data_IF_734969879706
#
_entry.id   IF_734969879706
#
_cell.length_a   1.000
_cell.length_b   1.000
_cell.length_c   1.000
_cell.angle_alpha   90.00
_cell.angle_beta   90.00
_cell.angle_gamma   90.00
#
_symmetry.space_group_name_H-M   'P 1'
#
loop_
_entity.id
_entity.type
_entity.pdbx_description
1 polymer ?
#
# COMPACT_ATOMS: atom_id res chain seq x y z
N UNK A 1 33.11 -1.95 29.86
CA UNK A 1 33.45 -0.71 28.14
C UNK A 1 32.30 -0.93 27.60
N UNK A 2 31.14 -0.28 27.60
CA UNK A 2 31.26 1.09 27.31
C UNK A 2 31.80 1.58 25.79
N UNK A 3 30.76 1.95 25.22
CA UNK A 3 30.72 2.86 24.38
C UNK A 3 29.48 2.51 23.45
N UNK A 4 28.74 3.59 23.47
CA UNK A 4 28.20 4.89 23.04
C UNK A 4 28.58 5.15 21.76
N UNK A 5 27.35 5.19 20.78
CA UNK A 5 26.26 5.96 19.98
C UNK A 5 27.16 7.04 19.37
N UNK A 6 26.00 7.05 18.38
CA UNK A 6 26.15 7.77 17.51
C UNK A 6 25.03 8.06 16.06
N UNK A 7 24.00 8.80 16.19
CA UNK A 7 22.99 9.06 15.12
C UNK A 7 22.39 10.54 15.47
N UNK A 8 23.52 11.51 14.78
CA UNK A 8 23.05 13.32 14.35
C UNK A 8 22.50 13.16 13.06
N UNK A 9 21.69 14.20 13.26
CA UNK A 9 21.28 14.73 11.74
C UNK A 9 19.97 15.04 11.06
N UNK A 10 18.85 14.55 11.65
CA UNK A 10 18.58 15.03 11.03
C UNK A 10 18.03 16.52 10.37
N UNK A 11 17.90 16.40 8.93
CA UNK A 11 17.81 18.13 8.00
C UNK A 11 16.55 18.37 8.39
N UNK A 12 16.32 19.74 8.46
CA UNK A 12 15.49 20.19 8.80
C UNK A 12 15.28 21.27 7.15
N UNK A 13 14.28 21.46 6.24
CA UNK A 13 14.77 22.17 5.23
C UNK A 13 14.15 23.22 5.46
N UNK A 14 14.83 24.47 4.89
CA UNK A 14 14.27 25.75 5.77
C UNK A 14 13.51 26.21 4.03
N UNK A 15 12.01 27.05 4.24
CA UNK A 15 11.16 27.30 3.55
C UNK A 15 10.36 28.48 4.56
N UNK A 16 11.50 29.53 4.48
CA UNK A 16 10.75 31.33 4.24
C UNK A 16 11.38 31.99 3.24
N UNK A 17 10.64 31.64 2.37
CA UNK A 17 10.65 32.91 0.72
C UNK A 17 8.79 33.13 0.38
N UNK A 18 8.94 34.61 1.02
CA UNK A 18 7.31 34.79 0.57
C UNK A 18 7.86 35.69 -1.13
N UNK A 19 6.75 34.76 -2.10
CA UNK A 19 7.18 34.97 -3.58
C UNK A 19 5.96 36.73 -3.16
N UNK A 20 6.39 37.40 -4.10
CA UNK A 20 5.40 38.49 -4.34
C UNK A 20 5.17 38.29 -6.44
N UNK A 21 4.00 37.94 -6.36
CA UNK A 21 3.73 38.14 -8.35
C UNK A 21 3.30 39.08 -7.92
N UNK A 22 3.81 40.11 -8.73
CA UNK A 22 3.09 41.14 -9.19
C UNK A 22 2.60 41.08 -10.91
N UNK A 23 1.46 40.95 -10.85
CA UNK A 23 0.71 41.35 -11.75
C UNK A 23 0.58 42.53 -12.40
N UNK A 24 0.68 43.03 -13.41
CA UNK A 24 0.82 44.49 -14.06
C UNK A 24 -0.95 44.48 -14.54
N UNK A 25 -1.08 45.92 -14.17
CA UNK A 25 -2.05 46.17 -14.88
C UNK A 25 -3.48 46.61 -14.42
N UNK A 26 -3.64 47.61 -13.25
CA UNK A 26 -4.86 48.29 -13.13
C UNK A 26 -6.21 47.23 -12.10
N UNK A 27 -5.55 47.00 -10.75
CA UNK A 27 -6.76 47.41 -9.92
C UNK A 27 -6.10 47.65 -8.49
N UNK A 28 -7.46 47.92 -7.81
CA UNK A 28 -7.09 48.73 -6.37
C UNK A 28 -7.15 47.27 -5.18
N UNK A 29 -6.60 46.49 -5.27
CA UNK A 29 -6.36 45.45 -3.93
C UNK A 29 -5.64 44.33 -3.94
N UNK A 30 -4.71 45.20 -3.32
CA UNK A 30 -3.28 44.63 -2.15
C UNK A 30 -3.68 43.52 -1.25
N UNK A 31 -3.91 42.43 -1.74
CA UNK A 31 -4.33 41.37 -0.80
C UNK A 31 -3.25 40.53 -0.01
N UNK A 32 -2.33 40.93 1.10
CA UNK A 32 -1.53 39.75 1.97
C UNK A 32 -2.10 38.83 2.33
N UNK A 33 -1.46 37.76 1.37
CA UNK A 33 -1.74 36.36 1.47
C UNK A 33 -0.57 35.40 2.24
N UNK A 34 -1.34 35.14 4.23
CA UNK A 34 -0.32 34.51 4.47
C UNK A 34 -0.57 33.02 4.05
N UNK A 35 0.42 32.26 3.73
CA UNK A 35 0.43 30.80 3.61
C UNK A 35 0.21 30.05 4.94
N UNK A 36 0.29 30.75 5.82
CA UNK A 36 -0.28 29.61 6.89
C UNK A 36 -1.82 29.86 7.35
N UNK A 37 -2.61 30.41 7.03
CA UNK A 37 -3.51 30.95 6.98
C UNK A 37 -4.67 29.65 5.65
N UNK A 38 -4.49 28.94 5.20
CA UNK A 38 -4.64 27.69 4.32
C UNK A 38 -5.12 26.63 4.78
N UNK A 39 -4.75 26.15 6.05
CA UNK A 39 -4.83 24.57 6.87
C UNK A 39 -5.87 24.98 7.30
N UNK A 40 -6.89 26.05 7.90
CA UNK A 40 -7.79 25.81 8.91
C UNK A 40 -9.28 25.72 8.20
N UNK A 41 -10.31 25.11 8.50
CA UNK A 41 -11.53 25.18 8.01
C UNK A 41 -12.56 26.28 8.27
N UNK A 42 -12.14 27.20 9.24
CA UNK A 42 -12.33 28.52 8.98
C UNK A 42 -12.13 29.73 7.98
N UNK A 43 -11.36 29.08 7.00
CA UNK A 43 -10.91 30.32 5.87
C UNK A 43 -11.91 30.34 4.76
N UNK A 44 -12.58 29.46 4.44
CA UNK A 44 -14.20 29.05 3.79
C UNK A 44 -14.62 30.45 4.17
N UNK A 45 -15.09 31.08 5.54
CA UNK A 45 -15.87 32.13 6.10
C UNK A 45 -14.76 33.50 5.90
N UNK A 46 -13.68 33.22 5.57
CA UNK A 46 -13.30 34.56 5.63
C UNK A 46 -12.62 34.97 4.04
N UNK A 47 -13.02 34.97 2.95
CA UNK A 47 -13.15 34.93 1.84
C UNK A 47 -14.31 35.10 1.25
N UNK A 48 -14.55 36.31 1.44
CA UNK A 48 -15.90 37.02 1.32
C UNK A 48 -15.68 37.63 -0.52
N UNK A 49 -15.99 36.22 -1.22
CA UNK A 49 -16.21 36.34 -2.62
C UNK A 49 -17.56 37.36 -2.29
N UNK A 50 -17.71 38.51 -2.73
CA UNK A 50 -18.69 39.07 -3.76
C UNK A 50 -19.60 38.54 -4.72
N UNK A 51 -20.09 37.77 -5.11
CA UNK A 51 -20.49 37.39 -5.80
C UNK A 51 -21.59 36.53 -6.50
N UNK A 52 -22.08 35.93 -4.63
CA UNK A 52 -23.48 35.35 -4.85
C UNK A 52 -24.51 35.97 -4.21
N UNK A 53 -25.59 36.25 -5.30
CA UNK A 53 -26.46 36.80 -4.99
C UNK A 53 -27.15 36.34 -3.77
N UNK A 54 -27.08 36.73 -2.81
CA UNK A 54 -27.94 36.19 -0.97
C UNK A 54 -29.26 36.49 -1.42
N UNK A 55 -29.91 35.46 -1.95
CA UNK A 55 -31.81 36.04 -1.61
C UNK A 55 -31.62 35.13 -0.29
N UNK A 56 -32.66 35.71 0.51
CA UNK A 56 -33.18 35.54 1.74
C UNK A 56 -34.22 35.35 1.88
N UNK A 57 -34.68 34.13 2.29
CA UNK A 57 -35.89 33.35 2.61
C UNK A 57 -36.48 32.92 3.72
N UNK A 58 -37.60 32.91 3.73
CA UNK A 58 -38.49 32.40 5.11
C UNK A 58 -38.38 30.71 5.34
N UNK A 59 -38.19 30.37 6.44
CA UNK A 59 -38.34 28.95 6.65
C UNK A 59 -38.79 28.89 8.08
N UNK A 60 -40.52 28.58 7.94
CA UNK A 60 -40.80 29.33 9.86
C UNK A 60 -40.49 30.76 9.75
N UNK A 61 -40.17 30.83 11.12
CA UNK A 61 -39.38 32.08 12.11
C UNK A 61 -37.96 32.12 11.53
N UNK A 62 -37.32 31.78 10.69
CA UNK A 62 -35.87 31.79 10.57
C UNK A 62 -35.90 32.48 9.25
N UNK A 63 -34.68 33.23 9.25
CA UNK A 63 -34.18 34.01 7.62
C UNK A 63 -33.08 33.44 7.47
N UNK A 64 -33.08 32.87 5.98
CA UNK A 64 -31.83 32.21 5.73
C UNK A 64 -31.61 32.32 4.39
N UNK A 65 -30.35 31.99 3.96
CA UNK A 65 -29.87 31.89 2.24
C UNK A 65 -30.85 30.24 2.09
N UNK A 66 -31.37 31.09 0.23
CA UNK A 66 -32.31 30.61 -0.29
C UNK A 66 -32.13 29.33 -0.38
N UNK A 67 -30.56 29.10 -1.16
CA UNK A 67 -29.71 27.77 -1.19
C UNK A 67 -29.90 26.73 0.12
N UNK A 68 -30.14 26.78 0.82
CA UNK A 68 -30.33 26.23 2.01
C UNK A 68 -31.79 25.97 2.81
N UNK A 69 -32.93 26.57 2.23
CA UNK A 69 -33.67 26.24 2.45
C UNK A 69 -34.36 25.14 2.26
N UNK A 70 -34.72 24.74 0.98
CA UNK A 70 -35.31 23.17 0.99
C UNK A 70 -34.71 22.14 1.80
N UNK A 71 -33.47 21.61 2.45
CA UNK A 71 -32.34 21.70 3.58
C UNK A 71 -33.02 21.50 4.31
N UNK A 72 -33.46 23.03 4.89
CA UNK A 72 -33.82 23.03 6.43
C UNK A 72 -35.10 22.79 6.50
N UNK A 73 -36.50 23.07 5.45
CA UNK A 73 -37.46 22.75 5.01
C UNK A 73 -37.68 21.36 5.66
N UNK A 74 -36.77 20.32 4.76
CA UNK A 74 -36.94 18.99 4.76
C UNK A 74 -36.71 18.41 6.13
N UNK A 75 -35.74 18.77 7.35
CA UNK A 75 -35.15 18.77 8.19
C UNK A 75 -36.19 18.91 9.41
N UNK A 76 -37.14 20.12 8.81
CA UNK A 76 -38.33 20.68 10.09
C UNK A 76 -39.08 19.52 9.39
N UNK A 77 -39.46 19.71 8.10
CA UNK A 77 -40.97 18.15 7.82
C UNK A 77 -40.21 17.06 8.80
N UNK A 78 -38.99 16.82 8.78
CA UNK A 78 -38.81 15.26 9.78
C UNK A 78 -39.06 15.22 10.93
N UNK A 79 -38.23 16.30 11.56
CA UNK A 79 -37.98 16.61 12.86
C UNK A 79 -38.84 17.77 13.83
N UNK A 80 -39.29 17.90 13.15
CA UNK A 80 -39.98 19.38 14.16
C UNK A 80 -39.05 20.80 13.91
N UNK A 81 -39.42 21.57 14.46
CA UNK A 81 -38.58 22.88 15.05
C UNK A 81 -37.24 22.33 15.59
N UNK A 82 -36.01 22.39 14.98
CA UNK A 82 -35.26 21.53 16.50
C UNK A 82 -34.64 22.38 17.40
N UNK A 83 -34.91 23.70 17.11
CA UNK A 83 -34.28 24.52 17.54
C UNK A 83 -35.29 25.43 19.13
N UNK A 84 -36.60 24.67 19.24
CA UNK A 84 -37.74 24.98 20.23
C UNK A 84 -36.90 24.71 21.30
N UNK A 85 -35.68 23.64 21.97
CA UNK A 85 -35.49 23.71 23.19
C UNK A 85 -33.83 24.19 23.07
N UNK A 86 -33.75 25.39 21.86
CA UNK A 86 -32.34 25.43 22.48
C UNK A 86 -32.28 26.92 23.55
N UNK A 87 -31.04 26.75 23.80
CA UNK A 87 -30.79 27.49 25.09
C UNK A 87 -30.51 29.34 24.68
N UNK A 88 -30.44 28.99 23.19
CA UNK A 88 -30.19 30.40 22.15
C UNK A 88 -31.22 31.38 22.50
N UNK A 89 -30.95 32.81 22.81
CA UNK A 89 -32.25 33.25 22.96
C UNK A 89 -32.01 34.17 21.48
N UNK A 90 -30.78 34.95 21.00
CA UNK A 90 -31.03 35.30 19.66
C UNK A 90 -31.85 34.24 18.25
N UNK A 91 -32.48 34.90 18.12
CA UNK A 91 -33.20 34.35 16.56
C UNK A 91 -31.87 34.15 15.34
N UNK A 92 -31.69 35.15 15.21
CA UNK A 92 -30.25 35.32 14.20
C UNK A 92 -28.80 34.19 14.81
N UNK A 93 -28.99 33.90 15.73
CA UNK A 93 -27.89 33.04 16.16
C UNK A 93 -28.28 31.16 15.85
N UNK A 94 -29.56 31.09 16.57
CA UNK A 94 -30.59 29.99 16.13
C UNK A 94 -30.52 29.58 14.48
N UNK A 95 -30.73 30.82 13.46
CA UNK A 95 -30.66 30.99 12.19
C UNK A 95 -29.51 30.60 11.84
N UNK A 96 -27.97 30.79 12.28
CA UNK A 96 -26.71 30.95 12.19
C UNK A 96 -26.17 29.25 11.86
N UNK A 97 -26.52 28.51 13.54
CA UNK A 97 -26.64 27.10 13.48
C UNK A 97 -27.43 26.58 12.39
N UNK A 98 -28.45 26.85 12.14
CA UNK A 98 -28.93 26.01 11.15
C UNK A 98 -28.69 26.27 10.19
N UNK A 99 -28.07 27.18 9.64
CA UNK A 99 -27.47 27.36 8.32
C UNK A 99 -26.08 26.47 8.25
N UNK A 100 -25.25 27.13 9.09
CA UNK A 100 -24.54 25.67 9.55
C UNK A 100 -24.58 24.65 9.29
N UNK A 101 -26.03 23.64 9.97
CA UNK A 101 -26.39 22.25 10.15
C UNK A 101 -26.76 22.10 8.68
N UNK A 102 -27.73 22.74 7.92
CA UNK A 102 -27.87 22.75 6.02
C UNK A 102 -26.67 22.51 5.56
N UNK A 103 -25.53 23.44 5.64
CA UNK A 103 -24.34 23.38 5.61
C UNK A 103 -23.39 21.88 5.19
N UNK A 104 -23.71 21.47 6.45
CA UNK A 104 -23.24 19.72 6.86
C UNK A 104 -24.26 19.20 6.37
N UNK A 105 -25.06 18.84 6.32
CA UNK A 105 -25.86 18.25 5.74
C UNK A 105 -25.81 18.01 4.24
N UNK A 106 -25.34 19.05 3.49
CA UNK A 106 -25.57 19.54 1.78
C UNK A 106 -24.02 18.47 1.44
N UNK A 107 -22.88 19.00 2.56
CA UNK A 107 -21.69 18.63 2.25
C UNK A 107 -21.74 16.80 2.30
N UNK A 108 -22.64 16.04 3.55
CA UNK A 108 -22.34 14.94 3.55
C UNK A 108 -23.31 14.12 2.09
N UNK A 109 -24.14 14.90 1.94
CA UNK A 109 -25.16 14.56 0.70
C UNK A 109 -24.34 14.48 -0.09
N UNK A 110 -23.64 15.37 -0.91
CA UNK A 110 -22.92 15.47 -2.07
C UNK A 110 -21.07 15.29 -2.31
N UNK A 111 -21.21 14.65 -1.31
CA UNK A 111 -19.31 13.59 -1.05
C UNK A 111 -19.97 12.42 -1.18
N UNK A 112 -19.32 11.63 -2.01
CA UNK A 112 -19.51 10.16 -1.71
C UNK A 112 -18.97 10.08 -0.56
N UNK A 113 -18.85 8.91 0.07
CA UNK A 113 -18.55 8.41 0.84
C UNK A 113 -17.03 8.23 1.20
N UNK A 114 -16.76 7.59 0.13
CA UNK A 114 -15.32 7.26 -0.27
C UNK A 114 -14.42 8.14 -0.19
N UNK A 115 -14.58 10.08 -0.36
CA UNK A 115 -13.99 10.77 -0.70
C UNK A 115 -14.13 11.50 0.96
N UNK A 116 -15.19 11.29 1.30
CA UNK A 116 -14.74 11.23 3.14
C UNK A 116 -13.59 11.29 3.91
N UNK A 117 -12.97 12.31 4.04
CA UNK A 117 -11.30 11.41 5.11
C UNK A 117 -12.42 11.39 6.43
N UNK A 118 -11.36 10.54 7.03
CA UNK A 118 -11.47 10.73 8.36
C UNK A 118 -11.42 11.56 9.60
N UNK A 119 -10.28 12.57 8.91
CA UNK A 119 -10.07 13.84 9.51
C UNK A 119 -11.69 14.96 9.33
N UNK A 120 -11.75 15.17 7.96
CA UNK A 120 -12.96 16.14 7.50
C UNK A 120 -14.49 15.64 8.28
N UNK A 121 -14.38 13.85 8.72
CA UNK A 121 -15.47 13.41 9.07
C UNK A 121 -15.63 13.70 10.56
N UNK A 122 -14.01 13.85 11.72
CA UNK A 122 -13.78 13.57 12.33
C UNK A 122 -14.45 16.31 13.01
N UNK A 123 -14.00 16.27 11.55
CA UNK A 123 -13.97 17.83 11.96
C UNK A 123 -15.90 18.30 11.86
N UNK A 124 -16.17 17.46 11.33
CA UNK A 124 -17.57 17.98 11.07
C UNK A 124 -18.62 17.60 12.20
N UNK A 125 -18.23 16.24 12.74
CA UNK A 125 -18.78 15.71 14.27
C UNK A 125 -18.45 16.75 14.70
N UNK A 126 -17.22 17.17 15.69
CA UNK A 126 -17.05 18.34 16.60
C UNK A 126 -18.15 19.58 16.22
N UNK A 127 -18.35 19.72 15.08
CA UNK A 127 -19.55 21.39 14.71
C UNK A 127 -20.85 20.96 15.34
N UNK A 128 -21.04 19.46 14.82
CA UNK A 128 -22.87 18.96 15.49
C UNK A 128 -22.51 19.05 16.90
N UNK A 129 -21.72 18.49 17.75
CA UNK A 129 -21.03 18.44 18.92
C UNK A 129 -21.82 19.51 19.36
N UNK A 130 -20.81 20.81 18.96
CA UNK A 130 -21.01 22.29 19.53
C UNK A 130 -22.33 22.48 19.24
N UNK A 131 -22.80 22.58 17.97
CA UNK A 131 -24.46 22.56 17.90
C UNK A 131 -25.32 22.08 18.77
N UNK A 132 -25.03 20.48 18.72
CA UNK A 132 -25.86 19.86 20.19
C UNK A 132 -25.99 20.86 21.60
N UNK A 133 -24.23 21.15 21.84
CA UNK A 133 -24.15 22.08 23.18
C UNK A 133 -24.91 22.80 23.22
N UNK A 134 -25.57 23.72 22.72
CA UNK A 134 -26.27 24.39 22.47
C UNK A 134 -28.07 24.11 22.48
N UNK A 135 -28.29 22.73 22.80
CA UNK A 135 -29.47 22.49 22.40
C UNK A 135 -30.28 22.07 21.73
N UNK A 136 -29.58 22.21 20.45
CA UNK A 136 -30.20 22.07 18.98
C UNK A 136 -30.48 20.66 18.79
N UNK A 137 -32.02 20.05 18.66
CA UNK A 137 -31.62 18.59 18.51
C UNK A 137 -31.41 18.12 17.72
N UNK A 138 -29.86 18.07 17.24
CA UNK A 138 -28.95 17.56 16.72
C UNK A 138 -28.47 15.97 16.72
N UNK A 139 -29.26 15.33 17.91
CA UNK A 139 -28.67 13.58 18.13
C UNK A 139 -28.68 12.60 16.73
N UNK A 140 -30.08 12.76 16.10
CA UNK A 140 -29.89 12.09 15.03
C UNK A 140 -28.57 12.26 13.84
N UNK A 141 -28.07 13.56 13.69
CA UNK A 141 -26.89 13.51 12.97
C UNK A 141 -25.70 13.31 13.16
N UNK A 142 -25.42 13.45 14.93
CA UNK A 142 -24.53 12.65 15.67
C UNK A 142 -24.52 11.36 14.74
N UNK A 143 -25.77 10.49 15.34
CA UNK A 143 -25.47 9.37 15.15
C UNK A 143 -25.25 8.67 13.60
N UNK A 144 -25.29 9.72 12.44
CA UNK A 144 -25.04 9.40 11.40
C UNK A 144 -23.76 9.33 11.16
N UNK A 145 -23.20 10.80 11.72
CA UNK A 145 -21.66 10.90 11.60
C UNK A 145 -20.80 9.89 12.22
N UNK A 146 -21.36 9.32 13.51
CA UNK A 146 -20.54 8.10 14.33
C UNK A 146 -20.55 7.15 13.52
N UNK A 147 -21.19 6.35 12.39
CA UNK A 147 -21.73 5.81 10.95
C UNK A 147 -20.33 5.94 10.27
N UNK A 148 -20.46 6.99 10.14
CA UNK A 148 -20.31 7.48 8.52
C UNK A 148 -18.33 7.73 9.33
N UNK A 149 -17.93 7.87 10.58
CA UNK A 149 -16.59 8.28 10.88
C UNK A 149 -16.10 6.63 10.36
N UNK A 150 -16.76 5.64 11.70
CA UNK A 150 -16.83 4.28 11.22
C UNK A 150 -16.29 3.63 9.98
N UNK A 151 -16.79 3.96 9.46
CA UNK A 151 -17.08 3.89 7.77
C UNK A 151 -15.82 4.12 7.09
N UNK A 152 -15.77 5.44 7.01
CA UNK A 152 -14.35 5.90 6.73
C UNK A 152 -12.89 5.08 6.92
N UNK A 153 -13.13 4.84 8.52
CA UNK A 153 -12.05 3.75 9.14
C UNK A 153 -12.07 2.19 8.10
N UNK A 154 -12.64 1.96 8.19
CA UNK A 154 -13.00 0.67 6.72
C UNK A 154 -12.79 0.38 5.78
N UNK A 155 -12.97 1.84 5.21
CA UNK A 155 -12.63 1.76 3.67
C UNK A 155 -11.12 2.02 3.90
N UNK A 156 -10.52 3.08 4.53
CA UNK A 156 -8.78 2.85 4.41
C UNK A 156 -8.22 1.70 4.54
N UNK A 157 -8.67 0.77 5.27
CA UNK A 157 -8.19 -0.60 5.81
C UNK A 157 -8.63 -1.23 4.50
N UNK A 158 -9.89 -1.36 4.37
CA UNK A 158 -9.88 -2.32 2.80
C UNK A 158 -9.28 -1.57 1.40
N UNK A 159 -8.75 -0.44 1.46
CA UNK A 159 -8.16 -0.60 0.12
C UNK A 159 -6.86 -0.77 0.38
N UNK A 160 -6.39 -0.39 1.42
CA UNK A 160 -4.91 -1.10 2.00
C UNK A 160 -4.93 -2.78 1.45
N UNK A 161 -5.75 -3.09 2.38
CA UNK A 161 -5.93 -5.15 2.20
C UNK A 161 -5.87 -5.14 0.26
N UNK A 162 -6.48 -4.37 -0.12
CA UNK A 162 -6.58 -4.70 -1.73
C UNK A 162 -5.40 -4.59 -2.43
N UNK A 163 -4.22 -3.57 -2.15
CA UNK A 163 -3.21 -3.66 -2.82
C UNK A 163 -2.25 -4.61 -2.35
N UNK A 164 -1.97 -4.50 -0.94
CA UNK A 164 -1.49 -6.07 -0.50
C UNK A 164 -1.47 -7.33 -1.05
N UNK A 165 -2.95 -7.57 -1.24
CA UNK A 165 -3.89 -8.99 -1.71
C UNK A 165 -2.87 -8.79 -3.29
N UNK A 166 -3.41 -7.60 -4.03
CA UNK A 166 -2.30 -7.73 -5.12
C UNK A 166 -1.02 -8.17 -5.57
N UNK A 167 -0.46 -7.15 -4.75
CA UNK A 167 1.16 -7.05 -4.40
C UNK A 167 1.75 -8.56 -4.09
N UNK A 168 0.67 -9.26 -3.10
CA UNK A 168 0.81 -11.03 -2.72
C UNK A 168 0.84 -11.84 -4.12
N UNK A 169 -0.64 -11.41 -5.09
CA UNK A 169 -0.87 -12.19 -6.10
C UNK A 169 0.62 -11.74 -7.08
N UNK A 170 1.08 -10.65 -7.21
CA UNK A 170 2.08 -10.90 -8.44
C UNK A 170 3.74 -11.53 -7.81
N UNK A 171 3.61 -11.57 -6.54
CA UNK A 171 4.89 -11.67 -6.01
C UNK A 171 4.42 -13.56 -6.25
N UNK A 172 3.54 -13.94 -5.90
CA UNK A 172 2.71 -15.11 -6.20
C UNK A 172 3.37 -15.70 -8.03
N UNK A 173 2.98 -15.46 -8.78
CA UNK A 173 2.75 -15.14 -9.85
C UNK A 173 4.18 -15.37 -10.40
N UNK A 174 5.14 -14.93 -10.07
CA UNK A 174 6.74 -14.41 -10.54
C UNK A 174 7.21 -15.78 -9.52
N UNK A 175 6.84 -15.70 -8.13
CA UNK A 175 7.29 -17.33 -7.69
C UNK A 175 7.04 -18.45 -8.34
N UNK A 176 5.95 -18.57 -9.42
CA UNK A 176 5.45 -19.88 -9.46
C UNK A 176 6.46 -19.95 -11.31
N UNK A 177 6.90 -18.70 -11.81
CA UNK A 177 7.27 -18.41 -12.82
C UNK A 177 9.03 -19.01 -12.77
N UNK A 178 9.28 -18.71 -11.52
CA UNK A 178 10.87 -18.77 -11.32
C UNK A 178 10.75 -20.53 -10.80
N UNK A 179 9.93 -20.95 -10.02
CA UNK A 179 9.80 -22.55 -10.15
C UNK A 179 9.65 -23.59 -11.35
N UNK A 180 8.86 -22.97 -12.32
CA UNK A 180 8.39 -23.79 -13.78
C UNK A 180 10.05 -23.68 -14.17
N UNK A 181 10.57 -22.58 -14.47
CA UNK A 181 12.22 -22.50 -15.22
C UNK A 181 13.14 -23.08 -13.98
N UNK A 182 13.03 -23.40 -13.01
CA UNK A 182 14.41 -24.60 -12.09
C UNK A 182 13.38 -26.05 -12.08
N UNK A 183 12.25 -26.13 -12.71
CA UNK A 183 11.91 -27.42 -13.25
C UNK A 183 12.40 -27.85 -14.22
N UNK A 184 12.13 -27.40 -15.32
CA UNK A 184 12.96 -27.36 -16.65
C UNK A 184 14.42 -27.51 -16.44
N UNK A 185 15.66 -26.78 -15.79
CA UNK A 185 16.74 -27.03 -15.76
C UNK A 185 17.20 -28.32 -14.89
N UNK A 186 15.92 -28.46 -13.99
CA UNK A 186 16.19 -30.21 -13.35
C UNK A 186 16.34 -30.98 -14.40
N UNK A 187 14.87 -30.69 -15.09
CA UNK A 187 14.68 -32.48 -16.01
C UNK A 187 15.95 -32.44 -17.11
N UNK A 188 16.59 -31.02 -17.17
CA UNK A 188 17.75 -31.03 -18.38
C UNK A 188 19.10 -31.50 -18.13
N UNK A 189 18.97 -31.58 -16.36
CA UNK A 189 20.28 -32.22 -15.91
C UNK A 189 20.18 -33.21 -15.49
N UNK A 190 18.73 -33.53 -15.21
CA UNK A 190 18.59 -35.33 -15.02
C UNK A 190 18.87 -35.88 -15.97
N UNK A 191 18.61 -35.71 -17.66
CA UNK A 191 18.91 -36.04 -18.85
C UNK A 191 20.62 -36.32 -18.71
N UNK A 192 21.32 -35.10 -18.47
CA UNK A 192 22.86 -35.23 -18.70
C UNK A 192 23.54 -36.32 -17.58
N UNK A 193 22.71 -36.07 -16.70
CA UNK A 193 23.33 -37.36 -15.61
C UNK A 193 23.23 -38.60 -15.91
N UNK A 194 21.95 -38.99 -16.63
CA UNK A 194 21.13 -40.38 -17.18
C UNK A 194 22.54 -40.72 -18.52
N UNK A 195 22.63 -39.76 -19.22
CA UNK A 195 23.83 -40.39 -20.60
C UNK A 195 25.42 -40.29 -19.95
N UNK A 196 25.51 -39.07 -18.78
CA UNK A 196 26.90 -39.29 -17.77
C UNK A 196 26.97 -41.15 -17.88
N UNK A 197 25.55 -41.35 -17.08
CA UNK A 197 26.01 -42.55 -15.94
C UNK A 197 25.94 -44.18 -17.48
N UNK A 198 25.63 -43.75 -18.42
CA UNK A 198 25.78 -44.67 -19.55
C UNK A 198 26.70 -44.85 -20.06
N UNK A 199 27.80 -43.37 -19.88
CA UNK A 199 29.26 -43.25 -20.17
C UNK A 199 29.82 -44.09 -19.77
N UNK A 200 29.96 -43.61 -17.99
CA UNK A 200 30.13 -44.70 -17.46
C UNK A 200 30.23 -45.81 -17.02
N UNK A 201 28.84 -46.39 -17.12
CA UNK A 201 28.68 -48.07 -17.67
C UNK A 201 29.51 -48.82 -18.70
N UNK A 202 30.24 -47.97 -19.92
CA UNK A 202 30.89 -48.33 -20.88
C UNK A 202 32.35 -48.30 -20.52
N UNK A 203 32.41 -47.53 -20.01
CA UNK A 203 33.90 -47.15 -19.47
C UNK A 203 34.06 -48.28 -18.53
N UNK A 204 33.28 -48.28 -17.40
CA UNK A 204 33.91 -49.65 -16.30
C UNK A 204 33.40 -50.72 -16.76
N UNK A 205 32.43 -51.00 -17.43
CA UNK A 205 32.86 -52.84 -18.60
C UNK A 205 34.09 -52.64 -19.91
N UNK A 206 34.42 -51.78 -19.95
CA UNK A 206 36.12 -51.71 -21.00
C UNK A 206 37.08 -52.05 -19.88
N UNK A 207 37.14 -51.58 -18.61
CA UNK A 207 37.78 -51.58 -17.34
C UNK A 207 38.15 -52.85 -16.84
N UNK A 208 36.84 -53.38 -17.04
CA UNK A 208 36.89 -55.28 -15.94
C UNK A 208 37.08 -55.61 -17.38
N UNK A 209 36.91 -56.07 -18.94
CA UNK A 209 37.61 -56.59 -19.31
C UNK A 209 38.79 -56.34 -19.90
N UNK A 210 39.77 -54.88 -20.31
CA UNK A 210 41.29 -55.05 -19.74
C UNK A 210 41.90 -55.84 -18.41
N UNK A 211 41.18 -55.75 -17.53
CA UNK A 211 41.64 -56.34 -15.85
C UNK A 211 41.64 -57.63 -15.76
N UNK A 212 40.73 -58.78 -16.90
CA UNK A 212 40.50 -59.94 -17.27
C UNK A 212 41.94 -60.34 -18.11
N UNK A 213 42.05 -59.28 -19.15
CA UNK A 213 43.32 -59.40 -19.74
C UNK A 213 44.37 -59.22 -19.44
N UNK A 214 44.48 -58.56 -18.40
CA UNK A 214 45.61 -58.51 -17.93
C UNK A 214 46.29 -59.53 -16.70
N UNK A 215 45.07 -59.79 -16.04
CA UNK A 215 45.53 -61.08 -15.17
C UNK A 215 45.73 -62.33 -16.10
N UNK A 216 45.12 -62.55 -17.13
CA UNK A 216 45.66 -64.13 -18.12
C UNK A 216 46.81 -63.68 -19.01
N UNK A 217 47.50 -62.76 -18.98
CA UNK A 217 49.18 -62.63 -19.49
C UNK A 217 49.72 -62.51 -18.30
N UNK A 218 49.71 -62.40 -17.15
CA UNK A 218 50.15 -62.10 -16.27
C UNK A 218 50.27 -63.85 -15.79
N UNK A 219 49.46 -64.68 -15.87
CA UNK A 219 49.39 -66.23 -15.64
C UNK A 219 50.38 -66.87 -16.84
N UNK A 220 50.23 -66.13 -17.96
CA UNK A 220 50.84 -66.51 -19.17
C UNK A 220 52.35 -66.35 -18.96
N UNK A 221 52.70 -65.26 -18.45
CA UNK A 221 53.73 -64.55 -18.04
C UNK A 221 55.01 -65.67 -16.78
N UNK A 222 53.87 -65.95 -15.70
CA UNK A 222 54.21 -66.81 -15.16
C UNK A 222 54.88 -68.53 -15.28
N UNK A 223 53.75 -68.46 -16.30
CA UNK A 223 53.84 -70.22 -17.07
C UNK A 223 55.57 -70.17 -18.30
N UNK A 224 55.28 -68.88 -19.18
CA UNK A 224 56.60 -68.77 -19.95
C UNK A 224 58.10 -68.81 -18.98
N UNK A 225 57.85 -68.08 -17.56
CA UNK A 225 59.38 -68.16 -16.95
C UNK A 225 59.13 -69.03 -16.50
N UNK A 226 58.69 -70.19 -16.21
CA UNK A 226 58.79 -71.11 -15.18
C UNK A 226 59.58 -72.42 -16.72
N UNK A 227 58.78 -72.12 -17.89
CA UNK A 227 59.78 -72.66 -18.88
C UNK A 227 60.66 -72.43 -19.67
N UNK A 228 61.02 -71.14 -19.25
CA UNK A 228 62.70 -70.63 -19.51
C UNK A 228 63.38 -70.55 -18.68
N UNK A 229 63.27 -70.97 -17.10
CA UNK A 229 63.94 -71.27 -15.91
C UNK A 229 64.43 -73.18 -16.35
N UNK A 230 63.20 -73.75 -17.01
CA UNK A 230 63.70 -75.25 -17.21
C UNK A 230 64.57 -75.39 -18.14
N UNK A 231 64.93 -74.78 -19.45
CA UNK A 231 65.90 -74.77 -20.35
C UNK A 231 66.94 -73.31 -19.61
N UNK A 232 67.34 -72.63 -18.79
CA UNK A 232 68.39 -71.82 -18.40
C UNK A 232 69.44 -72.71 -17.56
N UNK A 233 69.12 -73.49 -17.02
CA UNK A 233 69.96 -74.47 -16.19
C UNK A 233 70.74 -75.62 -16.78
N UNK A 234 69.73 -76.13 -17.99
CA UNK A 234 70.20 -77.56 -18.59
C UNK A 234 70.84 -76.93 -20.06
N UNK A 235 72.00 -77.54 -19.77
CA UNK A 235 73.20 -77.35 -21.71
C UNK A 235 71.75 -78.25 -22.25
N UNK A 236 71.11 -77.16 -23.09
CA UNK A 236 70.30 -78.02 -24.46
C UNK A 236 71.15 -78.03 -25.64
N UNK A 237 72.37 -77.74 -25.19
CA UNK A 237 73.28 -78.23 -26.01
C UNK A 237 74.45 -79.33 -25.64
N UNK A 238 74.36 -79.94 -24.49
CA UNK A 238 75.37 -80.97 -24.09
C UNK A 238 75.41 -82.53 -25.29
N UNK A 239 74.45 -82.77 -25.82
CA UNK A 239 73.79 -83.79 -26.66
C UNK A 239 74.92 -83.07 -27.84
N UNK A 240 75.13 -82.03 -28.69
CA UNK A 240 75.33 -81.51 -29.80
C UNK A 240 76.50 -81.48 -30.19
N UNK A 241 77.72 -82.06 -29.61
CA UNK A 241 78.84 -82.44 -30.48
C UNK A 241 79.36 -83.83 -29.64
#
# INVERSE_FOLDING_TARGET
>A
MSLCSEISQLHVPHWNSAYSVFNDDNDKDSVLLFPELLFSPLNKALVITTSDSWDVVSVGEYKVKASLSSTLQSIFDKYGDITSNSKLQSLSTRTYHLETLAEVVIELQSTPLRRLSESRATEILAIVDDIETAKIRVGWLRSVLEEVLEATRYFDRCEMAVMEKKAGEHRLLLAKQEMELSLKKLAEKEKEMKEFREKLMKTTGKLGSLEMKRTCLDKRLVFLRSKVEKFQGQSVFQDIL
#
